data_IF_922577068041
#
_entry.id   IF_922577068041
#
_cell.length_a   1.000
_cell.length_b   1.000
_cell.length_c   1.000
_cell.angle_alpha   90.00
_cell.angle_beta   90.00
_cell.angle_gamma   90.00
#
_symmetry.space_group_name_H-M   'P 1'
#
loop_
_entity.id
_entity.type
_entity.pdbx_description
1 polymer ?
#
# COMPACT_ATOMS: atom_id res chain seq x y z
N UNK A 1 27.40 -18.43 9.70
CA UNK A 1 25.68 -17.85 9.76
C UNK A 1 25.37 -19.78 10.08
N UNK A 2 25.03 -20.49 10.84
CA UNK A 2 24.85 -21.59 11.11
C UNK A 2 23.03 -21.39 11.35
N UNK A 3 21.75 -21.49 10.47
CA UNK A 3 20.62 -21.49 10.62
C UNK A 3 19.81 -22.65 11.41
N UNK A 4 20.09 -22.16 12.86
CA UNK A 4 19.29 -23.03 14.01
C UNK A 4 18.29 -24.05 13.29
N UNK A 5 18.11 -24.90 12.92
CA UNK A 5 16.78 -25.90 12.22
C UNK A 5 15.98 -26.37 13.24
N UNK A 6 16.32 -25.48 14.49
CA UNK A 6 15.18 -25.63 15.63
C UNK A 6 14.02 -24.91 15.70
N UNK A 7 13.90 -24.12 14.59
CA UNK A 7 12.25 -23.22 14.40
C UNK A 7 11.51 -24.55 13.28
N UNK A 8 12.37 -24.94 12.13
CA UNK A 8 11.50 -26.17 11.32
C UNK A 8 10.81 -26.97 12.45
N UNK A 9 11.77 -27.72 13.26
CA UNK A 9 11.54 -29.08 13.79
C UNK A 9 10.05 -28.60 15.02
N UNK A 10 10.04 -27.60 15.74
CA UNK A 10 9.46 -27.07 16.83
C UNK A 10 7.90 -26.95 15.51
N UNK A 11 7.88 -26.08 14.52
CA UNK A 11 6.62 -26.08 13.77
C UNK A 11 6.14 -27.53 12.43
N UNK A 12 6.87 -28.22 12.58
CA UNK A 12 6.27 -29.24 12.48
C UNK A 12 5.92 -30.63 13.25
N UNK A 13 6.29 -30.16 14.58
CA UNK A 13 6.09 -31.19 16.05
C UNK A 13 4.35 -30.35 15.93
N UNK A 14 4.54 -28.93 15.99
CA UNK A 14 3.19 -28.32 16.34
C UNK A 14 2.14 -28.42 15.04
N UNK A 15 2.30 -28.44 13.65
CA UNK A 15 1.30 -29.15 12.84
C UNK A 15 0.92 -30.75 13.34
N UNK A 16 1.93 -31.68 13.70
CA UNK A 16 1.92 -33.05 14.19
C UNK A 16 0.62 -33.16 14.82
N UNK A 17 1.19 -32.05 16.34
CA UNK A 17 -0.05 -32.14 17.61
C UNK A 17 -1.47 -31.58 17.51
N UNK A 18 -1.62 -30.46 16.22
CA UNK A 18 -2.73 -30.42 16.25
C UNK A 18 -4.05 -31.49 14.98
N UNK A 19 -3.08 -32.45 14.55
CA UNK A 19 -3.66 -33.19 13.30
C UNK A 19 -4.05 -34.94 14.23
N UNK A 20 -3.42 -34.68 15.33
CA UNK A 20 -3.35 -36.31 15.76
C UNK A 20 -4.88 -36.35 17.25
N UNK A 21 -5.20 -35.06 18.01
CA UNK A 21 -5.67 -34.97 19.15
C UNK A 21 -7.28 -34.56 19.25
N UNK A 22 -8.04 -35.22 19.13
CA UNK A 22 -9.14 -34.88 19.58
C UNK A 22 -9.36 -33.31 20.27
N UNK A 23 -8.82 -32.23 19.98
CA UNK A 23 -8.93 -31.01 21.07
C UNK A 23 -10.79 -30.56 20.54
N UNK A 24 -11.20 -29.91 21.99
CA UNK A 24 -12.12 -28.98 21.81
C UNK A 24 -12.12 -27.97 20.85
N UNK A 25 -12.91 -27.96 19.91
CA UNK A 25 -13.33 -27.00 19.10
C UNK A 25 -12.56 -25.45 19.36
N UNK A 26 -12.44 -25.29 20.53
CA UNK A 26 -11.89 -23.96 21.34
C UNK A 26 -10.47 -23.71 20.50
N UNK A 27 -9.97 -24.68 21.18
CA UNK A 27 -8.18 -25.10 20.89
C UNK A 27 -7.88 -25.57 19.34
N UNK A 28 -8.74 -26.11 18.75
CA UNK A 28 -8.07 -26.03 16.99
C UNK A 28 -8.68 -24.31 16.39
N UNK A 29 -10.23 -24.08 16.97
CA UNK A 29 -10.16 -22.50 15.85
C UNK A 29 -8.83 -21.51 16.81
N UNK A 30 -8.48 -21.65 18.06
CA UNK A 30 -7.34 -20.45 18.07
C UNK A 30 -6.18 -20.72 17.34
N UNK A 31 -5.64 -22.50 17.11
CA UNK A 31 -4.91 -23.06 16.36
C UNK A 31 -4.93 -22.38 15.15
N UNK A 32 -5.79 -22.31 14.27
CA UNK A 32 -6.36 -22.12 12.84
C UNK A 32 -6.39 -20.60 12.73
N UNK A 33 -6.72 -20.00 13.76
CA UNK A 33 -6.79 -18.04 13.81
C UNK A 33 -5.21 -17.81 13.57
N UNK A 34 -3.97 -18.31 14.77
CA UNK A 34 -2.99 -17.66 14.89
C UNK A 34 -2.43 -18.25 13.20
N UNK A 35 -2.36 -19.64 12.47
CA UNK A 35 -1.81 -20.16 11.36
C UNK A 35 -1.86 -19.40 10.69
N UNK A 36 -3.29 -18.99 10.56
CA UNK A 36 -3.70 -17.78 9.41
C UNK A 36 -3.55 -15.86 9.70
N UNK A 37 -2.98 -15.73 10.29
CA UNK A 37 -2.41 -14.69 11.38
C UNK A 37 -0.77 -14.54 10.20
N UNK A 38 -0.38 -15.88 10.90
CA UNK A 38 0.74 -16.00 10.29
C UNK A 38 1.20 -16.37 8.84
N UNK A 39 0.11 -16.69 8.44
CA UNK A 39 0.14 -16.86 6.61
C UNK A 39 0.15 -15.35 6.53
N UNK A 40 -0.93 -14.33 6.79
CA UNK A 40 -1.25 -13.17 6.29
C UNK A 40 -0.19 -12.23 6.85
N UNK A 41 0.73 -12.34 7.72
CA UNK A 41 2.02 -11.43 7.68
C UNK A 41 2.91 -11.83 6.78
N UNK A 42 3.23 -13.63 6.61
CA UNK A 42 4.13 -13.82 5.50
C UNK A 42 3.74 -12.93 4.59
N UNK A 43 2.46 -13.03 3.33
CA UNK A 43 2.09 -12.35 2.18
C UNK A 43 1.96 -10.83 2.64
N UNK A 44 2.08 -10.04 3.26
CA UNK A 44 1.23 -8.57 4.04
C UNK A 44 2.77 -8.16 2.82
N UNK A 45 4.00 -8.01 3.14
CA UNK A 45 4.43 -7.49 2.45
C UNK A 45 4.46 -7.41 0.59
N UNK A 46 4.55 -8.58 0.33
CA UNK A 46 3.92 -9.08 -1.64
C UNK A 46 2.78 -8.37 -1.51
N UNK A 47 1.69 -8.29 -0.72
CA UNK A 47 0.68 -7.95 -1.05
C UNK A 47 0.97 -5.95 -1.38
N UNK A 48 1.83 -5.51 -0.45
CA UNK A 48 2.42 -4.12 -0.20
C UNK A 48 2.78 -3.49 -1.63
N UNK A 49 3.64 -4.82 -1.96
CA UNK A 49 4.55 -4.26 -3.03
C UNK A 49 4.06 -4.58 -4.47
N UNK A 50 2.74 -5.17 -4.40
CA UNK A 50 2.09 -5.00 -5.61
C UNK A 50 1.05 -4.15 -5.41
N UNK A 51 0.54 -3.65 -4.66
CA UNK A 51 -0.41 -2.14 -4.64
C UNK A 51 0.46 -1.38 -5.00
N UNK A 52 1.58 -0.96 -4.72
CA UNK A 52 2.61 0.17 -5.67
C UNK A 52 3.30 -0.37 -6.82
N UNK A 53 2.07 0.14 -7.99
CA UNK A 53 2.60 -0.59 -9.25
C UNK A 53 3.20 1.23 -9.87
N UNK A 54 4.47 0.53 -10.87
CA UNK A 54 5.23 1.39 -11.81
C UNK A 54 4.02 2.06 -13.11
N UNK A 55 2.99 3.09 -13.13
CA UNK A 55 2.79 3.28 -14.59
C UNK A 55 3.61 3.89 -15.20
N UNK A 56 3.87 3.47 -16.13
CA UNK A 56 4.63 4.10 -17.42
C UNK A 56 3.46 5.51 -18.05
N UNK A 57 3.52 7.13 -17.70
CA UNK A 57 2.85 8.10 -18.35
C UNK A 57 2.80 7.31 -19.51
N UNK A 58 1.25 7.48 -20.53
CA UNK A 58 0.93 7.59 -21.70
C UNK A 58 1.24 8.58 -22.63
N UNK A 59 1.88 9.04 -23.38
CA UNK A 59 1.92 10.14 -23.95
C UNK A 59 1.44 10.19 -25.23
N UNK A 60 0.31 10.48 -25.81
CA UNK A 60 -0.58 10.04 -27.13
C UNK A 60 0.50 10.44 -28.34
N UNK A 61 0.80 10.33 -29.44
CA UNK A 61 1.65 10.39 -30.72
C UNK A 61 0.64 10.29 -31.64
N UNK A 62 1.09 10.76 -32.57
CA UNK A 62 0.56 10.31 -33.86
C UNK A 62 1.49 10.04 -35.17
N UNK A 63 1.31 9.27 -36.00
CA UNK A 63 2.59 9.10 -37.00
C UNK A 63 2.13 9.25 -37.82
N UNK A 64 3.60 9.87 -38.84
CA UNK A 64 2.74 10.29 -39.99
C UNK A 64 3.10 9.84 -41.23
N UNK A 65 3.22 9.76 -42.03
CA UNK A 65 3.27 8.96 -43.83
C UNK A 65 4.52 8.49 -43.99
N UNK A 66 5.58 9.53 -43.03
CA UNK A 66 7.12 9.67 -43.32
C UNK A 66 7.70 8.48 -42.12
N UNK A 67 6.87 8.15 -41.38
CA UNK A 67 7.27 7.55 -40.41
C UNK A 67 7.64 8.25 -38.80
N UNK A 68 7.72 9.60 -38.84
CA UNK A 68 8.41 10.41 -37.87
C UNK A 68 6.47 10.65 -37.06
N UNK A 69 7.46 10.34 -35.43
CA UNK A 69 6.44 10.20 -34.65
C UNK A 69 5.99 11.84 -34.11
N UNK A 70 4.62 11.99 -33.76
CA UNK A 70 4.40 13.93 -33.67
C UNK A 70 3.36 13.62 -32.08
N UNK A 71 4.34 14.43 -30.99
CA UNK A 71 3.41 14.56 -29.90
C UNK A 71 2.02 15.20 -30.26
N UNK A 72 1.28 14.85 -29.53
CA UNK A 72 -0.22 15.42 -29.80
C UNK A 72 0.20 17.00 -28.83
N UNK A 73 0.75 17.27 -28.17
CA UNK A 73 1.13 18.34 -27.85
C UNK A 73 1.43 19.33 -28.50
N UNK A 74 2.28 19.51 -29.40
CA UNK A 74 2.72 19.87 -30.88
C UNK A 74 1.87 20.36 -31.98
N UNK A 75 0.47 19.78 -31.68
CA UNK A 75 -0.39 20.15 -32.76
C UNK A 75 -0.98 21.41 -32.20
N UNK A 76 -1.57 22.03 -33.19
CA UNK A 76 -2.21 23.55 -33.03
C UNK A 76 -3.78 23.19 -33.40
N UNK A 77 -4.63 23.59 -32.70
CA UNK A 77 -5.83 23.29 -32.93
C UNK A 77 -5.94 25.15 -33.46
N UNK A 78 -6.96 24.71 -34.76
CA UNK A 78 -6.71 26.53 -35.88
C UNK A 78 -8.36 25.95 -36.20
N UNK A 79 -8.55 27.08 -36.31
CA UNK A 79 -9.86 27.67 -36.52
C UNK A 79 -9.72 28.01 -38.00
N UNK A 80 -9.10 28.80 -38.39
CA UNK A 80 -8.79 29.45 -40.09
C UNK A 80 -7.21 29.27 -39.83
N UNK A 81 -7.25 28.63 -41.65
CA UNK A 81 -5.69 28.44 -42.15
C UNK A 81 -5.65 29.44 -43.37
N UNK A 82 -4.82 30.68 -43.04
CA UNK A 82 -4.64 31.36 -44.06
C UNK A 82 -3.49 30.86 -45.16
N UNK A 83 -4.09 30.12 -46.62
CA UNK A 83 -2.98 29.22 -47.24
C UNK A 83 -1.94 30.61 -47.62
N UNK A 84 -2.35 31.67 -48.11
CA UNK A 84 -1.56 32.72 -48.86
C UNK A 84 -1.00 34.05 -48.13
N UNK A 85 -0.64 33.64 -46.73
CA UNK A 85 -0.59 34.54 -45.56
C UNK A 85 0.83 35.36 -46.00
N UNK A 86 1.36 35.38 -46.91
CA UNK A 86 2.75 35.92 -47.15
C UNK A 86 2.54 37.11 -48.19
N UNK A 87 0.63 37.33 -48.89
CA UNK A 87 0.03 38.58 -49.44
C UNK A 87 0.13 40.08 -48.10
N UNK A 88 0.07 39.25 -46.85
CA UNK A 88 -0.80 40.22 -45.58
C UNK A 88 0.89 40.05 -44.60
N UNK A 89 2.05 39.53 -45.40
CA UNK A 89 2.83 39.45 -44.44
C UNK A 89 3.07 38.58 -43.29
N UNK A 90 2.19 37.44 -43.38
CA UNK A 90 1.98 36.24 -42.31
C UNK A 90 2.72 35.05 -42.99
N UNK A 91 3.11 34.04 -42.15
CA UNK A 91 3.66 33.23 -43.39
C UNK A 91 2.56 32.37 -44.21
N UNK A 92 3.18 31.48 -44.89
CA UNK A 92 1.74 30.65 -45.63
C UNK A 92 1.44 29.54 -44.79
N UNK A 93 0.53 29.04 -45.35
CA UNK A 93 -0.33 28.24 -44.07
C UNK A 93 -0.45 28.59 -42.82
N UNK A 94 -0.58 29.91 -42.44
CA UNK A 94 -0.73 30.25 -40.55
C UNK A 94 -1.78 29.56 -40.15
N UNK A 95 -1.84 29.14 -38.98
CA UNK A 95 -3.05 28.81 -38.19
C UNK A 95 -3.03 29.25 -37.26
N UNK A 96 -4.41 30.00 -37.44
CA UNK A 96 -5.22 31.31 -36.85
C UNK A 96 -6.27 30.61 -35.71
N UNK A 97 -5.78 30.61 -33.91
CA UNK A 97 -6.71 29.98 -33.48
C UNK A 97 -7.86 31.36 -32.87
N UNK A 98 -8.49 30.35 -32.56
CA UNK A 98 -9.66 30.75 -31.87
C UNK A 98 -9.54 32.15 -30.90
N UNK A 99 -10.37 33.48 -31.01
CA UNK A 99 -10.13 34.39 -30.18
C UNK A 99 -8.51 35.30 -29.63
N UNK A 100 -8.01 35.00 -31.00
CA UNK A 100 -6.52 35.80 -31.36
C UNK A 100 -7.31 37.07 -32.00
N UNK A 101 -6.66 38.41 -32.54
CA UNK A 101 -7.19 39.53 -32.50
C UNK A 101 -6.24 39.33 -34.47
N UNK A 102 -5.89 38.63 -34.65
CA UNK A 102 -5.71 37.44 -36.20
C UNK A 102 -7.34 37.44 -36.60
N UNK A 103 -7.41 36.23 -35.55
CA UNK A 103 -8.82 35.78 -35.60
C UNK A 103 -9.65 36.64 -35.78
N UNK A 104 -10.09 37.79 -35.35
CA UNK A 104 -10.82 38.69 -35.34
C UNK A 104 -11.13 39.87 -36.75
N UNK A 105 -9.70 39.73 -36.98
CA UNK A 105 -9.26 40.77 -38.11
C UNK A 105 -9.43 40.14 -39.34
N UNK A 106 -9.63 38.27 -39.48
CA UNK A 106 -9.85 37.32 -40.83
C UNK A 106 -11.04 37.69 -40.37
N UNK A 107 -11.89 37.59 -39.90
CA UNK A 107 -13.36 37.44 -39.48
C UNK A 107 -13.80 38.89 -39.94
N UNK A 108 -13.70 39.78 -39.76
CA UNK A 108 -14.30 41.58 -40.36
C UNK A 108 -14.18 41.06 -41.97
N UNK A 109 -12.36 40.73 -42.23
CA UNK A 109 -12.16 40.81 -43.70
C UNK A 109 -13.49 40.21 -44.27
N UNK A 110 -13.48 38.56 -43.68
CA UNK A 110 -14.47 37.49 -44.19
C UNK A 110 -16.13 38.50 -44.39
N UNK A 111 -16.52 39.08 -43.43
CA UNK A 111 -17.57 39.69 -43.79
C UNK A 111 -17.88 40.67 -43.98
N UNK A 112 -17.12 41.48 -44.64
CA UNK A 112 -16.71 42.44 -45.67
C UNK A 112 -17.08 42.16 -47.49
N UNK A 113 -16.15 40.93 -47.37
CA UNK A 113 -16.37 40.56 -48.97
C UNK A 113 -16.79 38.84 -49.36
N UNK A 114 -17.52 38.27 -48.19
CA UNK A 114 -18.01 36.98 -48.45
C UNK A 114 -19.07 37.49 -48.04
N UNK A 115 -20.20 37.73 -49.11
CA UNK A 115 -21.56 37.19 -48.69
C UNK A 115 -22.04 35.71 -47.60
N UNK A 116 -21.71 36.45 -46.58
CA UNK A 116 -21.54 35.23 -45.04
C UNK A 116 -23.06 34.60 -44.50
N UNK A 117 -23.56 33.87 -45.55
CA UNK A 117 -24.44 33.01 -45.25
C UNK A 117 -23.93 31.92 -44.42
N UNK A 118 -24.63 32.34 -43.11
CA UNK A 118 -24.04 31.56 -42.06
C UNK A 118 -24.58 30.23 -42.12
N UNK A 119 -25.44 29.85 -42.75
CA UNK A 119 -26.27 28.23 -42.36
C UNK A 119 -25.42 27.52 -44.15
N UNK A 120 -24.80 28.27 -44.86
CA UNK A 120 -23.59 27.01 -45.47
C UNK A 120 -22.15 27.34 -44.92
N UNK A 121 -21.64 26.41 -44.46
CA UNK A 121 -20.31 26.55 -43.66
C UNK A 121 -19.34 26.11 -44.39
N UNK A 122 -19.22 26.22 -46.09
CA UNK A 122 -18.22 26.02 -46.63
C UNK A 122 -17.73 27.88 -47.39
N UNK A 123 -17.29 28.33 -46.51
CA UNK A 123 -16.92 29.40 -47.25
C UNK A 123 -15.51 28.92 -48.20
N UNK A 124 -15.83 27.81 -49.19
CA UNK A 124 -14.86 28.11 -50.34
C UNK A 124 -15.28 29.31 -50.90
N UNK A 125 -14.50 30.26 -50.37
CA UNK A 125 -14.16 31.49 -50.97
C UNK A 125 -13.18 31.60 -51.81
N UNK A 126 -13.41 30.71 -53.01
CA UNK A 126 -12.71 30.66 -54.35
C UNK A 126 -12.87 31.72 -54.97
N UNK A 127 -11.51 32.09 -54.08
CA UNK A 127 -10.38 33.36 -54.96
C UNK A 127 -11.90 33.98 -55.60
N UNK A 128 -12.75 34.88 -55.15
CA UNK A 128 -13.80 35.57 -56.03
C UNK A 128 -12.54 37.14 -56.12
N UNK A 129 -12.85 37.24 -57.64
CA UNK A 129 -11.57 37.58 -58.06
C UNK A 129 -11.77 39.12 -57.76
N UNK A 130 -11.87 40.14 -57.26
CA UNK A 130 -11.81 41.22 -56.56
C UNK A 130 -11.11 41.35 -55.58
N UNK A 131 -10.60 42.58 -56.01
CA UNK A 131 -9.57 43.43 -55.22
C UNK A 131 -10.17 43.81 -53.54
N UNK A 132 -9.11 43.50 -52.40
CA UNK A 132 -9.61 43.51 -51.17
C UNK A 132 -8.92 44.35 -50.15
N UNK A 133 -9.08 44.75 -48.90
CA UNK A 133 -8.40 45.57 -47.97
C UNK A 133 -8.36 44.55 -46.58
N UNK A 134 -7.23 43.91 -46.43
CA UNK A 134 -6.98 43.31 -45.03
C UNK A 134 -6.38 44.18 -43.99
N UNK A 135 -6.98 43.95 -43.03
CA UNK A 135 -6.39 45.35 -41.57
C UNK A 135 -5.82 43.98 -40.77
N UNK A 136 -4.44 44.14 -40.98
CA UNK A 136 -3.92 43.10 -39.84
C UNK A 136 -4.30 43.51 -38.21
N UNK A 137 -4.10 43.24 -37.40
CA UNK A 137 -3.43 43.21 -36.00
C UNK A 137 -3.37 43.99 -35.23
N UNK A 138 -2.39 44.80 -35.92
CA UNK A 138 -1.72 45.75 -35.76
C UNK A 138 -2.08 47.12 -36.19
N UNK A 139 -3.08 47.08 -37.16
CA UNK A 139 -3.38 48.35 -37.43
C UNK A 139 -3.18 48.40 -38.99
N UNK A 140 -2.48 47.44 -39.79
CA UNK A 140 -1.73 47.84 -40.66
C UNK A 140 -2.87 46.98 -41.93
N UNK A 141 -2.58 48.22 -42.58
CA UNK A 141 -3.39 48.01 -44.26
C UNK A 141 -2.82 47.26 -45.10
N UNK A 142 -3.17 45.73 -45.63
CA UNK A 142 -2.85 45.20 -46.78
C UNK A 142 -3.76 45.66 -47.83
N UNK A 143 -3.34 46.47 -48.68
CA UNK A 143 -4.49 46.09 -50.13
C UNK A 143 -3.88 45.16 -51.28
N UNK A 144 -4.83 43.88 -51.03
CA UNK A 144 -4.69 43.16 -52.15
C UNK A 144 -4.97 42.88 -53.29
N UNK A 145 -4.91 42.31 -54.21
CA UNK A 145 -4.62 42.45 -55.82
C UNK A 145 -5.80 41.35 -55.87
N UNK A 146 -6.96 41.33 -56.86
CA UNK A 146 -7.39 39.77 -56.81
C UNK A 146 -6.53 38.96 -56.91
N UNK A 147 -6.91 37.63 -56.76
CA UNK A 147 -7.77 37.14 -56.10
C UNK A 147 -8.04 37.28 -54.14
N UNK A 148 -9.31 37.19 -53.65
CA UNK A 148 -9.49 37.53 -51.92
C UNK A 148 -8.51 36.68 -51.30
N UNK A 149 -7.87 36.32 -50.10
CA UNK A 149 -6.96 35.75 -49.36
C UNK A 149 -7.74 34.26 -49.44
N UNK A 150 -6.70 32.92 -49.80
CA UNK A 150 -7.31 31.94 -49.34
C UNK A 150 -7.43 31.37 -48.25
N UNK A 151 -8.68 31.71 -47.46
CA UNK A 151 -8.61 31.23 -46.07
C UNK A 151 -9.72 30.23 -45.98
N UNK A 152 -9.46 28.65 -45.72
CA UNK A 152 -10.20 27.71 -45.27
C UNK A 152 -10.34 27.46 -43.47
N UNK A 153 -11.75 27.74 -43.23
CA UNK A 153 -12.47 27.20 -41.82
C UNK A 153 -12.02 26.20 -41.66
N UNK A 154 -11.83 25.92 -40.64
CA UNK A 154 -12.12 24.26 -39.88
C UNK A 154 -13.40 24.62 -39.34
N UNK A 155 -14.67 23.84 -40.04
CA UNK A 155 -16.02 23.76 -39.33
C UNK A 155 -15.56 22.89 -38.16
N UNK A 156 -16.23 23.23 -37.13
CA UNK A 156 -16.81 22.28 -36.06
C UNK A 156 -17.56 21.56 -36.35
N UNK A 157 -18.35 21.80 -36.86
CA UNK A 157 -19.93 21.18 -36.92
C UNK A 157 -19.99 20.11 -37.91
N UNK A 158 -19.23 19.52 -39.02
CA UNK A 158 -18.86 18.73 -39.68
C UNK A 158 -17.70 17.78 -38.86
N UNK A 159 -18.04 16.67 -38.55
CA UNK A 159 -17.02 15.23 -37.85
C UNK A 159 -15.97 15.37 -38.06
N UNK A 160 -14.95 15.85 -39.36
CA UNK A 160 -13.62 15.84 -39.28
C UNK A 160 -12.80 17.10 -38.68
N UNK A 161 -12.92 17.51 -37.74
CA UNK A 161 -12.08 18.19 -37.03
C UNK A 161 -10.68 18.12 -37.22
N UNK A 162 -9.95 19.00 -38.10
CA UNK A 162 -8.58 19.03 -38.29
C UNK A 162 -7.80 19.85 -37.99
N UNK A 163 -7.04 18.93 -37.19
CA UNK A 163 -5.85 19.52 -36.69
C UNK A 163 -4.28 20.02 -37.05
N UNK A 164 -3.83 21.10 -36.91
CA UNK A 164 -2.93 21.39 -37.84
C UNK A 164 -1.40 21.09 -36.96
N UNK A 165 -0.60 20.64 -38.21
CA UNK A 165 1.19 20.59 -37.39
C UNK A 165 1.42 20.76 -39.29
N UNK A 166 2.73 21.72 -39.03
CA UNK A 166 3.34 22.19 -39.85
C UNK A 166 3.00 22.89 -41.49
N UNK A 167 2.16 23.43 -41.46
CA UNK A 167 1.08 23.82 -42.40
C UNK A 167 0.52 22.81 -43.33
N UNK A 168 0.04 21.45 -42.73
CA UNK A 168 -0.49 20.56 -43.16
C UNK A 168 -2.17 19.66 -42.28
N UNK A 169 -3.29 20.50 -42.74
CA UNK A 169 -4.32 19.90 -41.78
C UNK A 169 -4.12 18.80 -42.52
N UNK A 170 -4.50 17.68 -40.88
CA UNK A 170 -4.81 16.46 -40.37
C UNK A 170 -6.48 15.92 -40.22
N UNK A 171 -6.72 15.69 -40.79
CA UNK A 171 -8.22 14.92 -40.68
C UNK A 171 -8.43 14.20 -39.32
N UNK A 172 -9.62 14.03 -38.61
CA UNK A 172 -10.01 13.33 -37.02
C UNK A 172 -9.95 11.63 -37.48
N UNK A 173 -10.21 11.59 -38.97
CA UNK A 173 -10.18 10.01 -39.70
C UNK A 173 -8.68 9.96 -39.66
N UNK A 174 -7.51 10.69 -39.88
CA UNK A 174 -6.04 9.74 -40.27
C UNK A 174 -5.79 10.21 -38.17
N UNK A 175 -6.28 11.28 -37.61
CA UNK A 175 -5.36 11.34 -36.19
C UNK A 175 -6.04 9.84 -35.38
N UNK A 176 -7.50 9.71 -35.98
CA UNK A 176 -7.74 8.12 -35.06
C UNK A 176 -6.94 7.26 -35.56
N UNK A 177 -7.03 7.37 -36.71
CA UNK A 177 -6.23 5.65 -37.80
C UNK A 177 -4.70 5.52 -37.38
N UNK A 178 -4.06 6.56 -37.01
CA UNK A 178 -2.29 7.07 -36.69
C UNK A 178 -2.25 7.57 -35.33
N UNK A 179 -3.28 7.34 -34.44
CA UNK A 179 -2.92 8.03 -32.89
C UNK A 179 -2.38 6.51 -32.21
N UNK A 180 -1.75 6.64 -31.29
CA UNK A 180 -1.16 6.05 -30.70
C UNK A 180 -0.62 6.38 -29.22
N UNK A 181 -0.96 5.47 -28.32
CA UNK A 181 -0.27 5.72 -27.19
C UNK A 181 1.37 5.34 -26.89
N UNK A 182 2.32 6.00 -26.39
CA UNK A 182 3.34 5.50 -26.58
C UNK A 182 4.01 6.35 -24.94
N UNK A 183 4.72 4.80 -23.78
CA UNK A 183 4.83 5.20 -22.81
C UNK A 183 6.08 5.84 -22.95
N UNK A 184 6.20 7.20 -22.02
CA UNK A 184 7.20 7.58 -21.70
C UNK A 184 8.23 7.24 -20.80
N UNK A 185 9.57 7.26 -20.70
CA UNK A 185 10.45 6.74 -19.33
C UNK A 185 9.98 7.53 -18.06
N UNK A 186 9.38 8.58 -17.95
CA UNK A 186 8.58 8.95 -16.80
C UNK A 186 7.63 8.00 -15.98
N UNK A 187 8.28 7.49 -14.94
CA UNK A 187 7.09 6.45 -14.20
C UNK A 187 6.61 7.15 -13.24
N UNK A 188 5.30 7.03 -13.32
CA UNK A 188 4.33 7.83 -12.23
C UNK A 188 4.17 6.53 -10.97
N UNK A 189 4.89 6.54 -9.40
CA UNK A 189 3.92 5.80 -8.73
C UNK A 189 2.47 5.92 -8.74
N UNK A 190 2.05 4.90 -8.65
CA UNK A 190 0.53 4.49 -9.21
C UNK A 190 0.35 4.00 -7.81
N UNK A 191 -1.09 3.93 -7.07
CA UNK A 191 -1.37 2.89 -6.39
C UNK A 191 -2.58 2.38 -6.59
N UNK A 192 -2.66 1.13 -6.08
CA UNK A 192 -3.76 0.32 -6.64
C UNK A 192 -5.24 0.57 -5.34
N UNK A 193 -5.99 1.32 -5.62
CA UNK A 193 -7.43 1.42 -4.67
C UNK A 193 -7.82 0.11 -4.28
N UNK A 194 -7.93 -0.70 -5.22
CA UNK A 194 -8.69 -1.92 -5.29
C UNK A 194 -7.95 -2.74 -4.25
N UNK A 195 -6.53 -2.85 -4.14
CA UNK A 195 -5.67 -3.83 -3.60
C UNK A 195 -5.45 -3.18 -2.56
N UNK A 196 -5.53 -1.76 -2.19
CA UNK A 196 -5.59 -1.36 -0.94
C UNK A 196 -6.90 -1.41 0.04
N UNK A 197 -8.04 -1.79 -1.10
CA UNK A 197 -9.15 -2.05 -0.04
C UNK A 197 -9.41 -2.93 0.25
N UNK A 198 -8.59 -4.26 -0.38
CA UNK A 198 -8.78 -5.85 0.10
C UNK A 198 -7.76 -5.65 0.83
N UNK A 199 -6.06 -5.00 1.21
CA UNK A 199 -5.69 -4.90 2.31
C UNK A 199 -5.93 -4.93 3.64
N UNK A 200 -6.98 -3.43 3.31
CA UNK A 200 -7.44 -2.99 5.12
C UNK A 200 -8.46 -3.64 4.86
N UNK A 201 -9.12 -4.20 4.50
CA UNK A 201 -10.70 -4.95 4.98
C UNK A 201 -10.18 -6.40 5.29
N UNK A 202 -8.75 -6.98 4.84
CA UNK A 202 -8.01 -8.28 5.38
C UNK A 202 -7.55 -8.40 7.21
N UNK A 203 -6.78 -7.12 6.68
CA UNK A 203 -5.99 -6.66 8.09
C UNK A 203 -7.21 -6.45 9.39
N UNK A 204 -8.59 -5.77 8.82
CA UNK A 204 -9.47 -5.36 9.59
C UNK A 204 -9.61 -7.02 10.33
N UNK A 205 -10.38 -7.70 9.54
CA UNK A 205 -11.15 -8.91 9.86
C UNK A 205 -9.58 -9.73 10.99
N UNK A 206 -8.54 -10.18 10.38
CA UNK A 206 -7.26 -10.54 11.22
C UNK A 206 -7.14 -9.88 12.31
N UNK A 207 -6.90 -8.57 12.56
CA UNK A 207 -7.28 -7.90 13.84
C UNK A 207 -8.14 -8.11 14.90
N UNK A 208 -9.66 -8.48 14.52
CA UNK A 208 -10.65 -8.56 15.04
C UNK A 208 -10.67 -10.34 15.45
N UNK A 209 -10.30 -10.61 14.40
CA UNK A 209 -10.03 -12.15 15.05
C UNK A 209 -9.02 -12.67 16.35
N UNK A 210 -7.49 -11.87 16.21
CA UNK A 210 -6.11 -11.69 17.08
C UNK A 210 -6.97 -11.08 18.46
N UNK A 211 -7.92 -10.07 18.27
CA UNK A 211 -8.50 -9.28 19.44
C UNK A 211 -9.46 -10.66 20.12
N UNK A 212 -10.51 -11.11 19.11
CA UNK A 212 -11.56 -12.12 19.97
C UNK A 212 -10.44 -13.15 20.64
N UNK A 213 -9.07 -13.49 20.07
CA UNK A 213 -8.42 -14.48 20.94
C UNK A 213 -7.80 -14.12 22.22
N UNK A 214 -7.24 -12.89 22.25
CA UNK A 214 -7.13 -11.80 23.40
C UNK A 214 -8.30 -11.92 24.35
N UNK A 215 -9.26 -11.26 23.73
CA UNK A 215 -10.28 -11.07 24.66
C UNK A 215 -10.33 -12.43 25.59
N UNK A 216 -10.90 -13.55 24.69
CA UNK A 216 -10.99 -14.87 25.36
C UNK A 216 -10.43 -15.26 26.18
N UNK A 217 -8.78 -15.04 26.00
CA UNK A 217 -7.63 -15.41 26.90
C UNK A 217 -7.56 -13.83 27.88
N UNK A 218 -8.47 -13.10 27.97
CA UNK A 218 -8.32 -12.19 29.13
C UNK A 218 -9.51 -12.31 30.04
N UNK A 219 -10.72 -13.10 29.91
CA UNK A 219 -11.67 -13.37 30.20
C UNK A 219 -11.66 -14.45 30.97
N UNK A 220 -10.73 -15.46 30.70
CA UNK A 220 -10.53 -17.20 31.08
C UNK A 220 -9.09 -16.64 32.13
N UNK A 221 -8.24 -15.52 31.94
CA UNK A 221 -7.30 -15.52 33.10
C UNK A 221 -7.94 -14.92 34.07
N UNK A 222 -8.90 -14.30 33.87
CA UNK A 222 -9.66 -14.17 35.54
C UNK A 222 -10.56 -15.11 36.19
N UNK A 223 -10.47 -16.38 35.34
CA UNK A 223 -11.32 -17.55 36.52
C UNK A 223 -10.06 -18.96 36.73
N UNK A 224 -9.24 -18.65 36.58
CA UNK A 224 -7.67 -19.02 36.71
C UNK A 224 -6.82 -18.63 37.55
N UNK A 225 -7.03 -17.27 37.52
CA UNK A 225 -6.04 -16.59 38.92
C UNK A 225 -6.44 -16.48 40.15
N UNK A 226 -7.63 -16.94 40.50
CA UNK A 226 -8.08 -17.62 42.31
C UNK A 226 -7.49 -18.74 42.23
N UNK A 227 -6.90 -19.91 41.74
CA UNK A 227 -6.68 -20.78 42.41
C UNK A 227 -5.29 -21.63 41.23
N UNK A 228 -4.57 -21.18 40.74
CA UNK A 228 -3.53 -21.75 40.27
C UNK A 228 -2.30 -20.95 39.61
N UNK A 229 -1.99 -20.18 40.71
CA UNK A 229 -0.46 -20.09 41.27
C UNK A 229 -0.27 -20.50 42.55
N UNK A 230 -0.16 -22.40 41.82
CA UNK A 230 0.35 -23.06 43.42
C UNK A 230 1.28 -22.65 43.53
N UNK A 231 1.94 -21.59 44.30
CA UNK A 231 3.47 -21.41 44.65
C UNK A 231 4.15 -22.95 45.24
N UNK A 232 6.16 -22.32 45.32
CA UNK A 232 6.50 -23.74 45.39
C UNK A 232 5.58 -24.68 46.93
N UNK A 233 5.11 -23.73 47.83
CA UNK A 233 4.83 -24.68 49.00
C UNK A 233 3.38 -25.12 48.80
N UNK A 234 2.38 -24.62 47.82
CA UNK A 234 0.69 -24.93 47.98
C UNK A 234 1.04 -26.34 46.86
N UNK A 235 2.61 -26.27 46.11
CA UNK A 235 2.29 -27.34 45.11
C UNK A 235 3.05 -28.84 46.44
N UNK A 236 3.88 -28.10 46.92
CA UNK A 236 4.71 -29.33 48.27
C UNK A 236 3.23 -29.32 48.87
N UNK A 237 2.49 -28.96 49.16
CA UNK A 237 0.98 -29.16 49.79
C UNK A 237 0.08 -30.64 49.15
N UNK A 238 -0.15 -30.08 47.86
CA UNK A 238 -0.57 -30.68 47.05
C UNK A 238 0.00 -32.29 47.00
N UNK A 239 1.25 -32.22 46.61
CA UNK A 239 2.14 -33.32 46.25
C UNK A 239 1.77 -34.59 48.09
N UNK A 240 2.22 -33.45 48.58
CA UNK A 240 2.08 -34.12 50.49
C UNK A 240 0.42 -34.95 50.46
N UNK A 241 -0.95 -33.77 49.82
CA UNK A 241 -1.96 -34.54 50.70
C UNK A 241 -2.34 -35.68 49.55
N UNK A 242 -1.50 -35.78 48.10
CA UNK A 242 -2.16 -36.53 47.07
C UNK A 242 -1.09 -38.11 48.06
N UNK A 243 0.22 -38.11 48.38
CA UNK A 243 1.13 -38.90 48.86
C UNK A 243 0.06 -39.82 50.24
N UNK A 244 -0.51 -38.83 51.46
CA UNK A 244 -1.46 -38.70 52.19
C UNK A 244 -2.75 -40.17 51.95
N UNK A 245 -3.06 -39.31 51.04
CA UNK A 245 -4.71 -39.65 50.18
C UNK A 245 -4.21 -41.37 49.97
N UNK A 246 -3.28 -41.24 48.96
CA UNK A 246 -2.68 -42.77 48.67
C UNK A 246 -2.32 -43.70 49.53
N UNK A 247 -1.33 -43.20 50.82
CA UNK A 247 -1.22 -44.12 51.67
C UNK A 247 -1.97 -44.50 52.84
N UNK A 248 -3.06 -43.24 53.19
CA UNK A 248 -4.23 -43.76 54.62
C UNK A 248 -3.60 -42.96 55.69
N UNK A 249 -4.13 -42.75 56.66
CA UNK A 249 -3.69 -42.43 58.10
C UNK A 249 -2.67 -43.22 58.64
N UNK A 250 -1.80 -44.01 58.17
CA UNK A 250 -0.41 -44.70 59.17
C UNK A 250 0.44 -44.45 58.24
N UNK A 251 0.55 -43.09 57.67
CA UNK A 251 1.90 -42.42 57.25
C UNK A 251 3.01 -41.54 58.12
N UNK A 252 1.66 -41.09 59.21
CA UNK A 252 2.55 -40.13 59.94
C UNK A 252 3.59 -41.33 61.08
N UNK A 253 3.03 -42.63 60.93
CA UNK A 253 4.36 -43.59 62.06
C UNK A 253 4.87 -44.17 61.11
N UNK A 254 5.40 -44.02 59.58
CA UNK A 254 6.25 -44.70 58.70
C UNK A 254 7.27 -44.06 59.28
N UNK A 255 8.74 -44.98 59.10
CA UNK A 255 9.76 -44.40 58.89
C UNK A 255 9.97 -44.08 57.54
N UNK A 256 11.46 -43.30 57.37
CA UNK A 256 11.45 -42.87 55.80
C UNK A 256 11.66 -43.98 55.18
N UNK A 257 12.15 -45.23 55.73
CA UNK A 257 12.45 -46.79 54.38
C UNK A 257 11.17 -46.76 54.27
N UNK A 258 10.53 -46.98 55.24
CA UNK A 258 9.00 -47.67 55.13
C UNK A 258 7.85 -46.60 53.87
N UNK A 259 7.97 -44.99 54.33
CA UNK A 259 7.40 -44.49 53.34
C UNK A 259 8.17 -44.44 51.84
N UNK A 260 9.04 -44.63 51.62
CA UNK A 260 9.78 -44.59 49.78
C UNK A 260 9.36 -46.28 49.40
N UNK A 261 9.46 -47.46 50.79
CA UNK A 261 8.75 -48.63 49.94
C UNK A 261 7.35 -48.46 49.22
N UNK A 262 6.70 -47.75 50.32
CA UNK A 262 4.86 -47.65 50.19
C UNK A 262 4.88 -46.44 48.99
N UNK A 263 5.41 -45.80 48.60
CA UNK A 263 4.99 -44.50 47.55
C UNK A 263 6.00 -45.52 46.40
N UNK A 264 7.40 -46.45 46.40
CA UNK A 264 7.60 -46.83 45.21
C UNK A 264 6.46 -48.16 44.81
N UNK A 265 5.91 -48.73 45.80
CA UNK A 265 5.58 -50.04 45.71
C UNK A 265 4.19 -49.65 45.00
N UNK A 266 4.00 -48.64 45.16
CA UNK A 266 1.97 -47.74 44.86
C UNK A 266 2.64 -46.70 43.62
N UNK A 267 3.59 -46.15 42.90
CA UNK A 267 4.25 -45.29 42.24
C UNK A 267 3.53 -46.01 40.81
N UNK A 268 2.65 -46.70 40.20
CA UNK A 268 2.44 -46.46 39.19
C UNK A 268 1.64 -45.54 38.54
N UNK A 269 1.12 -44.38 38.99
CA UNK A 269 0.26 -43.55 38.71
C UNK A 269 0.29 -41.75 39.20
N UNK A 270 1.43 -41.48 39.84
CA UNK A 270 1.93 -39.87 39.64
C UNK A 270 2.49 -39.28 39.35
N UNK A 271 2.39 -39.26 37.98
CA UNK A 271 2.84 -38.45 37.16
C UNK A 271 2.62 -36.86 37.58
N UNK A 272 3.59 -36.00 38.28
CA UNK A 272 3.82 -34.96 38.54
C UNK A 272 4.31 -34.02 37.52
N UNK A 273 3.56 -33.34 35.91
CA UNK A 273 4.40 -32.64 34.80
C UNK A 273 4.21 -31.17 35.64
N UNK A 274 5.43 -30.85 36.65
CA UNK A 274 6.14 -29.56 36.59
C UNK A 274 6.94 -28.55 35.25
N UNK A 275 6.54 -27.72 35.03
CA UNK A 275 7.16 -27.08 33.56
C UNK A 275 8.18 -26.20 33.43
N UNK A 276 8.95 -27.03 33.47
CA UNK A 276 10.56 -26.28 33.81
C UNK A 276 11.23 -27.62 34.50
N UNK A 277 12.08 -27.83 33.40
CA UNK A 277 12.71 -29.21 33.57
C UNK A 277 12.43 -30.58 34.10
N UNK A 278 12.37 -31.47 33.54
CA UNK A 278 12.52 -32.93 33.40
C UNK A 278 13.49 -32.87 34.13
N UNK A 279 13.95 -32.52 35.22
CA UNK A 279 14.96 -33.83 36.04
C UNK A 279 14.26 -34.85 36.72
N UNK A 280 14.55 -35.82 36.05
CA UNK A 280 13.96 -37.00 37.32
C UNK A 280 14.68 -36.87 38.48
N UNK A 281 14.13 -36.54 39.67
CA UNK A 281 14.19 -36.63 40.52
C UNK A 281 14.10 -37.95 41.10
N UNK A 282 15.17 -38.44 40.73
CA UNK A 282 15.88 -39.75 41.57
C UNK A 282 16.03 -38.96 42.96
N UNK A 283 14.92 -39.82 44.23
CA UNK A 283 15.04 -39.65 45.31
C UNK A 283 16.56 -40.52 45.73
N UNK A 284 17.66 -40.16 45.03
CA UNK A 284 18.86 -40.48 45.92
C UNK A 284 18.82 -39.97 47.04
N UNK A 285 18.97 -40.73 47.58
CA UNK A 285 19.45 -39.73 49.49
C UNK A 285 20.92 -39.06 49.51
N UNK A 286 21.41 -37.80 48.71
CA UNK A 286 22.27 -37.06 48.87
C UNK A 286 21.93 -35.77 48.56
N UNK A 287 20.79 -35.28 49.28
CA UNK A 287 20.65 -33.88 48.84
C UNK A 287 21.72 -33.07 49.90
N UNK A 288 22.60 -32.43 49.20
CA UNK A 288 23.82 -31.50 49.72
C UNK A 288 22.57 -30.38 49.98
N UNK A 289 22.02 -29.23 50.62
CA UNK A 289 21.54 -28.67 50.55
C UNK A 289 22.32 -27.55 50.25
N UNK A 290 21.86 -26.37 48.56
CA UNK A 290 22.64 -25.75 48.69
C UNK A 290 21.77 -24.19 49.52
N UNK A 291 22.42 -24.15 50.70
CA UNK A 291 21.93 -22.85 51.24
C UNK A 291 22.96 -21.61 50.52
N UNK A 292 22.43 -20.78 49.57
CA UNK A 292 22.93 -19.57 49.14
C UNK A 292 21.67 -18.83 48.53
N UNK A 293 20.85 -18.39 48.94
CA UNK A 293 20.14 -16.96 48.39
C UNK A 293 20.98 -16.37 48.16
N UNK A 294 21.60 -15.74 46.63
CA UNK A 294 22.43 -14.95 46.24
C UNK A 294 21.78 -13.63 46.82
N UNK A 295 22.25 -12.84 47.26
CA UNK A 295 21.89 -11.23 47.82
C UNK A 295 23.04 -10.61 47.37
N UNK A 296 23.21 -10.16 46.12
CA UNK A 296 23.96 -8.58 45.44
C UNK A 296 25.53 -9.07 45.57
N UNK A 297 26.33 -8.53 44.54
CA UNK A 297 26.80 -6.45 45.17
C UNK A 297 26.18 -5.76 44.43
N UNK A 298 26.47 -4.27 45.17
CA UNK A 298 25.89 -3.32 45.12
C UNK A 298 27.56 -2.58 44.84
N UNK A 299 27.71 -2.10 43.64
CA UNK A 299 29.08 -1.40 42.91
C UNK A 299 29.01 0.01 43.75
N UNK A 300 29.99 -0.18 44.88
CA UNK A 300 30.35 1.57 45.53
C UNK A 300 31.44 1.78 44.50
N UNK A 301 31.18 2.93 44.18
CA UNK A 301 32.71 3.94 43.56
C UNK A 301 32.61 5.01 44.24
N UNK A 302 32.95 5.69 45.08
CA UNK A 302 33.73 7.11 45.36
C UNK A 302 33.25 8.33 44.81
N UNK A 303 33.18 9.11 45.54
CA UNK A 303 33.65 10.25 46.21
C UNK A 303 33.57 11.22 44.72
N UNK A 304 32.82 12.47 45.21
CA UNK A 304 33.50 13.99 44.98
C UNK A 304 32.06 15.20 45.38
N UNK A 305 31.76 15.45 46.51
CA UNK A 305 32.59 16.99 46.75
C UNK A 305 31.22 18.10 45.99
N UNK A 306 30.67 19.03 46.95
CA UNK A 306 30.48 20.31 46.74
C UNK A 306 29.27 20.64 46.28
N UNK A 307 28.85 21.72 46.93
CA UNK A 307 27.37 22.79 46.79
C UNK A 307 26.17 22.25 47.08
N UNK A 308 25.15 22.71 47.96
CA UNK A 308 24.94 24.05 48.80
C UNK A 308 24.40 25.10 47.40
N UNK A 309 23.01 25.07 47.42
CA UNK A 309 21.89 26.57 46.84
C UNK A 309 20.74 25.74 46.81
N UNK A 310 19.41 26.17 47.47
CA UNK A 310 18.57 27.57 47.87
C UNK A 310 18.21 27.93 46.66
N UNK A 311 16.42 27.86 47.20
CA UNK A 311 15.65 28.65 46.43
C UNK A 311 15.43 28.28 45.04
N UNK A 312 14.20 28.52 44.29
CA UNK A 312 12.72 29.41 45.24
C UNK A 312 11.19 28.81 44.35
N UNK A 313 10.31 29.25 44.08
CA UNK A 313 9.51 29.01 43.80
C UNK A 313 9.56 29.23 41.98
N UNK A 314 8.19 28.96 41.60
CA UNK A 314 6.93 29.50 41.11
C UNK A 314 6.81 28.55 39.79
N UNK A 315 5.49 28.10 39.76
CA UNK A 315 4.18 28.37 38.55
C UNK A 315 4.55 29.37 37.52
N UNK A 316 3.85 28.59 36.17
CA UNK A 316 2.75 28.11 35.90
C UNK A 316 2.67 26.96 35.29
#
# INVERSE_FOLDING_TARGET
>A
MEYNTTGFSSLATYARDIHWKRRSARQFFSAVTLTLATVYALIAPTWISAMTGYQATAIPLIMLQNGIYVSFSDIANCDWVVQDGDRVGLDQNTCVQHGTNLATSLQNYLQNYVDYNYEQWTANAEAANISSTFTSPNGQEHNLAAPLLNITRNSFENSDNAVFYQGRSLTNSFLMEHGMCAPQETYRWGFSLILLFLFLTTTFFTSLLLYGIWLHSYWRKTEVDNDCVVGSLRAAVTVASSIRGELGSQTEGMSNRELRKATSARQAGVRLRSKGDIKLLRLNSEAVVPTTCGSRPTSSRNSSSHGRSVSEKTVP
#
